data_IF_162462749206
#
_entry.id   IF_162462749206
#
_cell.length_a   1.000
_cell.length_b   1.000
_cell.length_c   1.000
_cell.angle_alpha   90.00
_cell.angle_beta   90.00
_cell.angle_gamma   90.00
#
_symmetry.space_group_name_H-M   'P 1'
#
loop_
_entity.id
_entity.type
_entity.pdbx_description
1 polymer ?
#
# COMPACT_ATOMS: atom_id res chain seq x y z
N UNK A 1 -2.56 0.80 -5.70
CA UNK A 1 -4.01 -0.11 -5.93
C UNK A 1 -4.71 0.33 -6.02
N UNK A 2 -6.28 -0.74 -6.40
CA UNK A 2 -7.43 -0.05 -6.38
C UNK A 2 -7.95 0.49 -4.76
N UNK A 3 -9.03 1.39 -4.58
CA UNK A 3 -9.03 2.14 -3.62
C UNK A 3 -8.13 3.37 -2.94
N UNK A 4 -7.20 3.10 -3.82
CA UNK A 4 -5.91 4.04 -2.98
C UNK A 4 -6.15 4.98 -3.06
N UNK A 5 -6.52 6.01 -2.32
CA UNK A 5 -5.66 7.38 -2.65
C UNK A 5 -4.42 7.74 -2.30
N UNK A 6 -3.71 8.52 -3.36
CA UNK A 6 -2.40 8.75 -3.10
C UNK A 6 -2.27 9.73 -4.22
N UNK A 7 -1.19 11.24 -3.06
CA UNK A 7 -0.77 11.87 -3.67
C UNK A 7 0.89 11.57 -4.31
N UNK A 8 1.68 11.92 -5.19
CA UNK A 8 2.54 11.90 -5.96
C UNK A 8 3.24 12.91 -6.19
N UNK A 9 4.75 13.52 -6.43
CA UNK A 9 5.23 14.65 -6.57
C UNK A 9 6.39 13.88 -7.95
N UNK A 10 6.11 14.56 -8.92
CA UNK A 10 6.45 14.48 -10.37
C UNK A 10 7.07 15.55 -10.98
N UNK A 11 8.56 15.19 -11.49
CA UNK A 11 9.43 16.10 -11.78
C UNK A 11 10.10 15.83 -13.69
N UNK A 12 9.83 14.28 -13.78
CA UNK A 12 9.76 14.46 -15.31
C UNK A 12 9.04 14.82 -15.86
N UNK A 13 9.40 15.33 -17.50
CA UNK A 13 9.31 15.84 -18.24
C UNK A 13 7.86 15.09 -19.15
N UNK A 14 8.53 14.08 -19.23
CA UNK A 14 7.54 13.14 -20.55
C UNK A 14 6.16 12.51 -19.27
N UNK A 15 6.49 12.33 -17.57
CA UNK A 15 5.36 12.41 -16.90
C UNK A 15 5.06 13.67 -16.71
N UNK A 16 5.10 14.42 -16.95
CA UNK A 16 4.32 15.35 -16.88
C UNK A 16 3.88 16.18 -18.12
N UNK A 17 4.04 16.04 -19.07
CA UNK A 17 3.61 16.09 -20.20
C UNK A 17 2.33 14.77 -20.56
N UNK A 18 2.64 14.00 -19.83
CA UNK A 18 1.30 12.49 -19.99
C UNK A 18 0.40 12.86 -18.41
N UNK A 19 0.62 13.71 -17.95
CA UNK A 19 -0.45 14.16 -16.80
C UNK A 19 -1.38 15.41 -17.24
N UNK A 20 -0.38 16.29 -17.94
CA UNK A 20 -1.20 17.55 -18.71
C UNK A 20 -2.31 16.69 -19.88
N UNK A 21 -1.81 16.00 -20.29
CA UNK A 21 -2.76 15.39 -21.61
C UNK A 21 -3.71 14.26 -20.97
N UNK A 22 -3.13 13.95 -20.14
CA UNK A 22 -4.42 12.77 -19.53
C UNK A 22 -5.89 13.92 -18.78
N UNK A 23 -5.61 15.14 -18.13
CA UNK A 23 -6.52 15.76 -17.50
C UNK A 23 -7.34 16.45 -18.45
N UNK A 24 -6.76 16.81 -19.84
CA UNK A 24 -7.56 17.49 -20.98
C UNK A 24 -8.52 15.89 -21.78
N UNK A 25 -8.23 14.62 -21.37
CA UNK A 25 -8.35 13.54 -21.98
C UNK A 25 -9.43 12.88 -20.57
N UNK A 26 -10.09 12.89 -19.75
CA UNK A 26 -10.73 12.15 -19.14
C UNK A 26 -10.25 11.60 -17.80
N UNK A 27 -8.80 12.53 -17.85
CA UNK A 27 -8.16 12.52 -16.34
C UNK A 27 -7.84 11.28 -15.91
N UNK A 28 -7.83 10.09 -16.81
CA UNK A 28 -7.35 8.79 -16.69
C UNK A 28 -5.32 8.31 -17.23
N UNK A 29 -5.04 7.56 -15.99
CA UNK A 29 -3.68 7.51 -16.29
C UNK A 29 -3.08 5.55 -16.04
N UNK A 30 -2.49 4.92 -16.61
CA UNK A 30 -1.65 4.17 -16.11
C UNK A 30 -0.74 4.47 -15.17
N UNK A 31 -0.39 3.77 -14.16
CA UNK A 31 0.27 4.19 -13.20
C UNK A 31 1.15 2.37 -13.01
N UNK A 32 2.40 2.32 -13.69
CA UNK A 32 3.17 1.41 -12.57
C UNK A 32 3.82 1.29 -12.36
N UNK A 33 4.77 0.70 -11.15
CA UNK A 33 5.85 0.77 -10.70
C UNK A 33 7.60 0.41 -11.49
N UNK A 34 8.21 1.27 -11.16
CA UNK A 34 9.74 1.41 -12.13
C UNK A 34 10.30 0.09 -10.82
N UNK A 35 10.72 -0.88 -11.99
CA UNK A 35 11.52 -2.15 -11.19
C UNK A 35 13.41 -1.68 -10.14
N UNK A 36 13.74 -0.60 -11.33
CA UNK A 36 15.20 0.27 -10.75
C UNK A 36 14.94 1.45 -10.38
N UNK A 37 14.61 1.98 -9.36
CA UNK A 37 14.67 3.40 -9.11
C UNK A 37 15.47 4.12 -9.84
N UNK A 38 16.69 4.28 -9.70
CA UNK A 38 18.18 4.61 -10.28
C UNK A 38 17.94 4.50 -12.08
N UNK A 39 16.91 4.19 -12.74
CA UNK A 39 17.31 4.07 -14.33
C UNK A 39 15.99 5.72 -14.39
N UNK A 40 16.86 6.19 -15.41
CA UNK A 40 16.43 7.95 -15.35
C UNK A 40 15.41 7.88 -16.80
N UNK A 41 15.43 7.12 -17.56
CA UNK A 41 14.21 6.91 -18.53
C UNK A 41 14.04 5.46 -18.67
N UNK A 42 13.29 4.89 -17.75
CA UNK A 42 12.03 3.56 -17.63
C UNK A 42 11.25 3.04 -19.32
N UNK A 43 12.18 2.15 -20.05
CA UNK A 43 11.29 1.72 -20.89
C UNK A 43 10.16 0.53 -20.40
N UNK A 44 9.74 -0.19 -21.51
CA UNK A 44 8.61 -1.01 -20.92
C UNK A 44 9.29 -2.75 -20.10
N UNK A 45 10.52 -2.91 -20.36
CA UNK A 45 10.99 -3.94 -19.45
C UNK A 45 11.72 -2.81 -18.37
N UNK A 46 11.87 -1.75 -17.79
CA UNK A 46 12.32 -0.96 -16.70
C UNK A 46 11.10 -1.20 -15.69
N UNK A 47 9.18 -1.30 -16.00
CA UNK A 47 8.37 -1.30 -15.15
C UNK A 47 7.84 -2.75 -14.90
N UNK A 48 6.89 -2.93 -14.25
CA UNK A 48 5.68 -4.00 -13.68
C UNK A 48 4.94 -3.96 -14.50
N UNK A 49 4.67 -5.28 -15.42
CA UNK A 49 3.54 -5.46 -15.70
C UNK A 49 2.24 -5.13 -15.73
N UNK A 50 1.82 -5.76 -14.07
CA UNK A 50 0.90 -4.89 -13.60
C UNK A 50 0.80 -3.51 -12.79
N UNK A 51 -0.47 -2.80 -13.13
CA UNK A 51 0.08 -1.69 -12.45
C UNK A 51 -1.91 -1.38 -12.02
N UNK A 52 -1.83 -0.13 -12.23
CA UNK A 52 -3.45 0.46 -11.75
C UNK A 52 -3.65 1.33 -12.95
N UNK A 53 -4.79 1.30 -13.09
CA UNK A 53 -5.44 2.68 -14.10
C UNK A 53 -6.28 3.84 -12.90
N UNK A 54 -5.93 4.68 -12.76
CA UNK A 54 -6.07 5.89 -11.84
C UNK A 54 -6.39 6.99 -12.87
N UNK A 55 -7.71 7.78 -11.57
CA UNK A 55 -8.38 8.83 -11.94
C UNK A 55 -7.20 9.99 -11.44
N UNK A 56 -6.85 11.37 -12.27
CA UNK A 56 -6.41 11.94 -11.79
C UNK A 56 -8.01 13.21 -10.72
N UNK A 57 -7.56 13.52 -9.34
CA UNK A 57 -8.74 14.59 -8.79
C UNK A 57 -7.88 15.37 -8.48
N UNK A 58 -6.90 15.64 -8.39
CA UNK A 58 -6.23 17.07 -8.59
C UNK A 58 -4.50 17.41 -8.94
N UNK A 59 -4.75 18.65 -9.27
CA UNK A 59 -3.23 18.94 -10.12
C UNK A 59 -2.20 20.15 -9.55
N UNK A 60 -1.35 19.68 -8.49
CA UNK A 60 -0.79 20.96 -8.40
C UNK A 60 0.46 21.61 -8.26
N UNK A 61 0.60 22.86 -9.31
CA UNK A 61 1.85 23.02 -9.57
C UNK A 61 2.98 23.61 -8.23
N UNK A 62 4.53 23.15 -8.47
CA UNK A 62 5.01 23.12 -6.99
C UNK A 62 5.87 24.20 -8.38
N UNK A 63 7.36 24.75 -7.25
CA UNK A 63 8.37 25.46 -7.58
C UNK A 63 9.43 23.80 -8.43
N UNK A 64 10.04 24.60 -9.33
CA UNK A 64 11.36 23.49 -9.81
C UNK A 64 10.42 23.02 -11.00
N UNK A 65 9.77 23.35 -11.64
CA UNK A 65 9.01 22.40 -12.60
C UNK A 65 8.61 21.15 -12.22
N UNK A 66 7.95 21.12 -11.20
CA UNK A 66 7.49 19.46 -10.03
C UNK A 66 5.56 20.20 -10.32
N UNK A 67 5.14 18.61 -10.21
CA UNK A 67 3.89 19.07 -9.77
C UNK A 67 2.88 18.20 -9.29
N UNK A 68 2.53 18.18 -8.06
CA UNK A 68 2.01 17.25 -7.12
C UNK A 68 0.31 16.91 -7.98
N UNK A 69 -0.11 15.48 -8.00
CA UNK A 69 -1.08 14.84 -8.28
C UNK A 69 -1.39 13.92 -7.44
N UNK A 70 -2.99 13.95 -7.23
CA UNK A 70 -3.49 13.43 -6.51
C UNK A 70 -4.44 12.52 -6.89
N UNK A 71 -4.61 11.38 -6.85
CA UNK A 71 -5.02 10.18 -7.73
C UNK A 71 -5.37 9.22 -6.81
N UNK A 72 -6.77 8.69 -7.46
CA UNK A 72 -7.37 7.57 -6.75
C UNK A 72 -7.33 6.70 -7.95
N UNK A 73 -6.84 4.86 -7.29
CA UNK A 73 -6.94 4.15 -8.20
C UNK A 73 -8.35 3.41 -8.15
N UNK A 74 -8.31 2.92 -9.52
CA UNK A 74 -9.72 2.96 -10.22
C UNK A 74 -10.13 0.84 -10.51
N UNK A 75 -8.60 -0.01 -11.07
CA UNK A 75 -8.78 -1.03 -11.81
C UNK A 75 -7.47 -1.49 -11.54
N UNK A 76 -7.23 -2.43 -11.30
CA UNK A 76 -5.88 -3.70 -11.99
C UNK A 76 -5.96 -3.56 -13.71
N UNK A 77 -4.96 -3.55 -13.84
CA UNK A 77 -4.54 -3.47 -15.21
C UNK A 77 -2.60 -3.82 -15.84
N UNK A 78 -3.26 -4.71 -16.56
CA UNK A 78 -1.24 -5.05 -17.40
C UNK A 78 -1.21 -4.39 -18.39
N UNK A 79 0.17 -3.71 -18.36
CA UNK A 79 0.57 -3.37 -19.35
C UNK A 79 0.78 -4.16 -20.80
N UNK A 80 0.40 -4.03 -21.78
CA UNK A 80 0.61 -5.56 -22.68
C UNK A 80 1.46 -4.74 -23.55
N UNK A 81 2.00 -3.81 -24.11
CA UNK A 81 2.93 -2.89 -25.23
C UNK A 81 2.78 -0.99 -24.90
N UNK A 82 4.00 -0.55 -24.88
CA UNK A 82 4.10 0.86 -24.86
C UNK A 82 4.07 0.83 -26.88
N UNK A 83 3.00 2.22 -26.91
CA UNK A 83 2.99 2.74 -28.64
C UNK A 83 3.49 3.38 -29.06
N UNK A 84 4.09 4.71 -28.01
CA UNK A 84 5.29 5.64 -27.91
C UNK A 84 6.02 6.04 -27.07
N UNK A 85 6.94 6.65 -27.16
CA UNK A 85 7.90 7.11 -26.16
C UNK A 85 7.85 8.41 -25.83
N UNK A 86 7.67 9.05 -27.38
CA UNK A 86 7.65 10.43 -27.22
C UNK A 86 5.85 11.35 -27.52
N UNK A 87 5.69 12.47 -27.24
CA UNK A 87 6.33 13.26 -26.34
C UNK A 87 6.41 12.44 -25.09
N UNK A 88 5.30 11.85 -24.82
CA UNK A 88 5.23 10.72 -23.41
C UNK A 88 4.78 9.66 -23.42
N UNK A 89 4.99 8.91 -22.35
CA UNK A 89 4.98 7.46 -22.10
C UNK A 89 3.51 7.10 -22.92
N UNK A 90 3.19 6.43 -24.05
CA UNK A 90 1.46 6.35 -24.22
C UNK A 90 1.55 4.41 -24.34
N UNK A 91 0.55 3.79 -23.24
CA UNK A 91 0.50 2.55 -23.30
C UNK A 91 -0.67 1.63 -23.75
N UNK A 92 -0.64 0.70 -24.57
CA UNK A 92 -2.18 -0.02 -24.40
C UNK A 92 -2.31 -1.04 -23.52
N UNK A 93 -3.28 -0.90 -22.02
CA UNK A 93 -3.69 -1.65 -21.41
C UNK A 93 -4.65 -2.60 -21.09
N UNK A 94 -4.55 -3.32 -20.49
CA UNK A 94 -6.04 -4.89 -20.55
C UNK A 94 -6.03 -4.34 -19.02
N UNK A 95 -7.66 -4.10 -18.67
CA UNK A 95 -7.77 -4.04 -17.17
C UNK A 95 -7.96 -6.07 -16.86
N UNK A 96 -7.80 -6.02 -15.60
CA UNK A 96 -7.65 -7.21 -14.99
C UNK A 96 -8.29 -7.33 -14.17
N UNK A 97 -9.70 -8.14 -14.50
CA UNK A 97 -10.70 -8.07 -13.42
C UNK A 97 -10.57 -9.09 -12.69
N UNK A 98 -10.94 -8.69 -11.34
CA UNK A 98 -10.36 -10.55 -10.52
C UNK A 98 -10.88 -11.66 -11.36
N UNK A 99 -10.39 -12.85 -10.93
CA UNK A 99 -10.80 -14.37 -10.87
C UNK A 99 -12.40 -14.57 -10.60
N UNK A 100 -13.71 -14.45 -11.66
CA UNK A 100 -14.95 -14.48 -11.13
C UNK A 100 -15.17 -16.11 -10.85
N UNK A 101 -14.35 -17.14 -11.10
CA UNK A 101 -14.80 -18.33 -11.14
C UNK A 101 -14.58 -18.99 -9.75
N UNK A 102 -13.64 -17.95 -8.47
CA UNK A 102 -13.76 -18.62 -7.25
C UNK A 102 -14.84 -17.70 -6.19
N UNK A 103 -15.01 -16.51 -7.06
CA UNK A 103 -15.98 -15.80 -6.09
C UNK A 103 -17.63 -16.14 -5.94
N UNK A 104 -18.56 -16.70 -7.44
CA UNK A 104 -19.41 -17.63 -7.35
C UNK A 104 -19.83 -18.90 -7.15
N UNK A 105 -18.81 -19.46 -7.13
CA UNK A 105 -19.23 -21.05 -6.81
C UNK A 105 -19.41 -21.18 -5.30
N UNK A 106 -17.81 -20.15 -4.79
CA UNK A 106 -17.81 -20.94 -3.33
C UNK A 106 -18.56 -19.78 -2.35
N UNK A 107 -18.78 -18.73 -2.80
CA UNK A 107 -20.33 -17.93 -2.02
C UNK A 107 -21.06 -18.75 -2.15
N UNK A 108 -21.73 -19.10 -2.71
CA UNK A 108 -23.17 -20.04 -3.36
C UNK A 108 -23.65 -21.01 -2.31
N UNK A 109 -22.31 -21.97 -2.39
CA UNK A 109 -22.23 -23.21 -1.35
C UNK A 109 -22.20 -22.84 0.01
N UNK A 110 -21.60 -21.52 0.31
CA UNK A 110 -21.05 -21.60 1.59
C UNK A 110 -21.41 -19.76 2.26
N UNK A 111 -22.17 -19.03 1.94
CA UNK A 111 -22.36 -18.03 2.51
C UNK A 111 -22.19 -17.47 4.11
N UNK A 112 -22.20 -18.70 5.00
CA UNK A 112 -21.28 -18.05 6.24
C UNK A 112 -20.43 -18.04 6.34
N UNK A 113 -19.18 -18.93 5.25
CA UNK A 113 -17.72 -18.99 5.25
C UNK A 113 -17.69 -17.50 4.70
N UNK A 114 -18.02 -16.66 3.98
CA UNK A 114 -17.57 -15.08 3.60
C UNK A 114 -17.77 -14.01 4.20
N UNK A 115 -19.53 -14.89 5.61
CA UNK A 115 -19.04 -13.71 6.45
C UNK A 115 -18.23 -13.63 7.72
N UNK A 116 -17.53 -15.11 7.84
CA UNK A 116 -16.88 -15.44 8.51
C UNK A 116 -15.59 -14.91 8.01
N UNK A 117 -15.09 -15.23 6.84
CA UNK A 117 -13.52 -14.40 6.50
C UNK A 117 -13.61 -12.34 6.25
N UNK A 118 -14.62 -12.17 6.54
CA UNK A 118 -14.98 -10.83 6.52
C UNK A 118 -14.86 -10.87 7.95
N UNK A 119 -15.15 -10.82 8.83
CA UNK A 119 -15.25 -10.56 10.05
C UNK A 119 -13.94 -11.03 10.54
N UNK A 120 -13.01 -12.26 10.10
CA UNK A 120 -11.50 -12.29 10.97
C UNK A 120 -10.88 -11.66 10.35
N UNK A 121 -10.97 -11.16 9.08
CA UNK A 121 -9.81 -9.65 8.63
C UNK A 121 -10.08 -8.53 9.19
N UNK A 122 -11.33 -8.23 9.14
CA UNK A 122 -11.59 -7.11 9.99
C UNK A 122 -11.53 -7.21 12.14
N UNK A 123 -11.37 -8.49 12.53
CA UNK A 123 -10.62 -8.54 13.88
C UNK A 123 -8.82 -8.45 13.91
N UNK A 124 -8.84 -8.95 12.59
CA UNK A 124 -6.69 -8.84 12.32
C UNK A 124 -6.52 -7.42 12.38
N UNK A 125 -7.16 -6.80 11.44
CA UNK A 125 -6.80 -5.62 10.83
C UNK A 125 -7.15 -4.74 12.45
N UNK A 126 -8.24 -5.14 12.81
CA UNK A 126 -8.33 -4.13 14.36
C UNK A 126 -7.16 -4.24 15.37
N UNK A 127 -6.73 -5.39 15.86
CA UNK A 127 -5.57 -5.57 15.98
C UNK A 127 -4.35 -4.42 15.68
N UNK A 128 -4.21 -4.80 14.31
CA UNK A 128 -3.20 -3.98 13.94
C UNK A 128 -3.25 -2.88 14.29
N UNK A 129 -4.68 -1.89 14.08
CA UNK A 129 -4.63 -0.63 14.77
C UNK A 129 -4.56 -0.28 15.89
N UNK A 130 -4.79 -1.08 16.80
CA UNK A 130 -4.31 -0.65 18.33
C UNK A 130 -3.15 -0.70 18.75
N UNK A 131 -2.48 -1.43 18.01
CA UNK A 131 -0.79 -1.14 18.48
C UNK A 131 -0.76 0.09 17.08
N UNK A 132 -0.94 0.85 16.37
CA UNK A 132 -1.04 2.11 15.23
C UNK A 132 -1.55 3.01 15.69
N UNK A 133 -1.79 3.76 16.70
CA UNK A 133 -2.40 4.48 17.23
C UNK A 133 -2.43 6.18 16.41
N UNK A 134 -1.50 6.03 15.45
CA UNK A 134 -1.29 7.06 14.25
C UNK A 134 -2.19 7.24 13.17
N UNK A 135 -2.85 5.79 13.01
CA UNK A 135 -4.01 5.86 11.99
C UNK A 135 -5.03 6.20 12.80
N UNK A 136 -6.00 6.24 11.53
CA UNK A 136 -7.08 7.37 11.83
C UNK A 136 -8.43 6.29 12.36
N UNK A 137 -9.26 6.24 13.64
CA UNK A 137 -10.19 5.76 14.49
C UNK A 137 -10.87 5.71 12.92
N UNK A 138 -11.16 6.95 12.12
CA UNK A 138 -12.21 6.86 10.75
C UNK A 138 -12.00 5.77 10.12
N UNK A 139 -10.81 5.52 10.07
CA UNK A 139 -10.71 4.07 9.04
C UNK A 139 -11.39 2.81 9.40
N UNK A 140 -11.05 2.60 11.33
CA UNK A 140 -11.50 1.47 11.53
C UNK A 140 -12.98 0.95 11.76
N UNK A 141 -13.33 2.41 11.73
CA UNK A 141 -14.88 2.24 11.58
C UNK A 141 -15.96 2.33 10.14
N UNK A 142 -14.87 3.09 9.04
CA UNK A 142 -14.83 2.52 7.71
C UNK A 142 -15.03 1.19 7.30
N UNK A 143 -13.75 -0.01 7.68
CA UNK A 143 -13.95 -1.16 7.65
C UNK A 143 -14.60 -1.98 8.74
N UNK A 144 -14.94 -1.47 9.74
CA UNK A 144 -16.08 -2.31 10.00
C UNK A 144 -17.31 -2.20 9.61
N UNK A 145 -17.92 -1.15 8.43
CA UNK A 145 -18.67 -1.16 8.12
C UNK A 145 -19.07 -2.09 6.30
N UNK A 146 -17.98 -2.71 5.89
CA UNK A 146 -17.68 -2.62 4.81
C UNK A 146 -18.23 -4.32 4.90
N UNK A 147 -19.06 -4.84 3.64
CA UNK A 147 -19.42 -6.63 4.05
C UNK A 147 -19.54 -7.16 2.69
N UNK A 148 -18.57 -6.29 1.42
CA UNK A 148 -18.49 -7.39 0.38
C UNK A 148 -16.48 -7.91 0.52
N UNK A 149 -16.67 -8.45 0.43
CA UNK A 149 -14.76 -9.22 0.72
C UNK A 149 -14.05 -8.85 -0.06
N UNK A 150 -14.49 -8.79 -1.18
CA UNK A 150 -13.26 -7.99 -2.39
C UNK A 150 -12.93 -6.17 -1.71
N UNK A 151 -14.03 -5.16 -2.02
CA UNK A 151 -13.82 -4.30 -1.23
C UNK A 151 -13.31 -3.76 -0.20
N UNK A 152 -13.57 -4.75 0.94
CA UNK A 152 -12.77 -5.01 2.26
C UNK A 152 -11.36 -5.19 1.99
N UNK A 153 -11.00 -6.41 1.12
CA UNK A 153 -9.49 -6.68 0.82
C UNK A 153 -8.89 -5.47 0.31
N UNK A 154 -9.66 -4.75 -0.86
CA UNK A 154 -8.51 -3.58 -1.45
C UNK A 154 -8.71 -2.51 -0.62
N UNK A 155 -9.78 -1.85 0.50
CA UNK A 155 -9.48 -0.62 1.02
C UNK A 155 -8.54 -0.96 2.42
N UNK A 156 -8.33 -2.28 3.11
CA UNK A 156 -7.57 -2.64 3.77
C UNK A 156 -5.95 -2.44 2.91
N UNK A 157 -5.80 -3.32 2.17
CA UNK A 157 -4.82 -3.06 0.96
C UNK A 157 -4.28 -2.01 1.02
N UNK A 158 -4.79 -0.88 0.60
CA UNK A 158 -4.71 0.15 0.00
C UNK A 158 -4.13 1.12 1.37
N UNK A 159 -4.24 0.79 2.76
CA UNK A 159 -4.39 1.84 3.78
C UNK A 159 -2.94 1.07 4.60
N UNK A 160 -2.84 -0.16 4.51
CA UNK A 160 -1.38 -0.71 5.54
C UNK A 160 0.08 0.09 4.72
N UNK A 161 0.56 0.22 5.29
CA UNK A 161 2.13 0.55 4.99
C UNK A 161 3.13 0.07 4.76
N UNK A 162 2.82 -1.27 3.62
CA UNK A 162 3.33 -2.54 2.82
C UNK A 162 4.37 -1.85 2.38
N UNK A 163 5.71 -2.65 2.41
CA UNK A 163 6.70 -2.63 1.42
C UNK A 163 6.41 -2.50 -0.03
N UNK A 164 6.90 -2.08 -0.83
CA UNK A 164 6.85 -2.07 -2.09
C UNK A 164 6.68 -3.40 -2.70
N UNK A 165 7.46 -4.03 -2.82
CA UNK A 165 7.41 -5.21 -2.59
C UNK A 165 6.35 -6.19 -2.85
N UNK A 166 5.48 -6.01 -1.32
CA UNK A 166 4.04 -6.30 -0.80
C UNK A 166 3.27 -6.10 -1.49
N UNK A 167 3.11 -4.57 -1.76
CA UNK A 167 2.12 -3.99 -2.40
C UNK A 167 2.03 -4.12 -3.74
N UNK A 168 3.30 -4.69 -4.54
CA UNK A 168 3.04 -5.29 -5.91
C UNK A 168 2.14 -6.35 -5.55
N UNK A 169 2.72 -7.38 -5.01
CA UNK A 169 2.76 -8.46 -4.92
C UNK A 169 0.87 -8.83 -4.59
N UNK A 170 0.49 -8.13 -4.08
CA UNK A 170 -1.25 -7.76 -3.48
C UNK A 170 -1.62 -7.22 -4.82
N UNK A 171 -0.68 -6.11 -5.78
CA UNK A 171 -1.53 -5.78 -6.84
C UNK A 171 -1.53 -7.18 -7.88
N UNK A 172 -0.67 -8.00 -7.69
CA UNK A 172 -0.38 -8.76 -8.94
C UNK A 172 -1.42 -9.77 -9.19
N UNK A 173 -1.80 -9.98 -7.66
CA UNK A 173 -2.40 -11.23 -7.21
C UNK A 173 -4.18 -10.87 -7.72
N UNK A 174 -4.94 -11.59 -8.86
CA UNK A 174 -6.08 -11.61 -9.37
C UNK A 174 -7.39 -12.63 -8.15
N UNK A 175 -6.79 -13.76 -8.26
CA UNK A 175 -7.65 -14.56 -6.90
C UNK A 175 -8.10 -13.93 -6.39
N UNK A 176 -9.14 -13.26 -5.82
CA UNK A 176 -9.62 -13.16 -4.86
C UNK A 176 -9.15 -13.69 -3.23
N UNK A 177 -9.54 -14.93 -3.51
CA UNK A 177 -9.23 -15.39 -2.27
C UNK A 177 -7.69 -15.49 -1.60
N UNK A 178 -6.88 -15.72 -2.70
CA UNK A 178 -5.23 -15.76 -2.35
C UNK A 178 -4.87 -14.71 -2.30
N UNK A 179 -5.95 -13.07 -2.90
CA UNK A 179 -5.16 -11.59 -2.18
C UNK A 179 -5.67 -11.97 -0.77
N UNK A 180 -6.85 -12.23 -0.37
CA UNK A 180 -7.22 -12.83 1.00
C UNK A 180 -5.87 -12.96 1.97
N UNK A 181 -6.04 -14.26 1.29
CA UNK A 181 -4.79 -15.03 2.57
C UNK A 181 -3.46 -14.34 2.18
N UNK A 182 -2.77 -14.09 0.87
CA UNK A 182 -1.97 -12.64 1.01
C UNK A 182 -2.03 -11.90 1.92
N UNK A 183 -3.26 -10.94 2.29
CA UNK A 183 -3.34 -9.43 2.75
C UNK A 183 -3.54 -10.06 4.14
N UNK A 184 -4.27 -11.54 5.07
CA UNK A 184 -4.03 -11.74 6.16
C UNK A 184 -2.45 -12.18 6.25
N UNK A 185 -2.18 -13.07 6.09
CA UNK A 185 -0.10 -13.38 6.02
C UNK A 185 0.59 -12.25 6.43
N UNK A 186 0.22 -11.14 5.35
CA UNK A 186 1.24 -9.69 5.70
C UNK A 186 0.98 -8.85 7.09
N UNK A 187 -0.28 -8.63 7.60
CA UNK A 187 -0.59 -8.03 8.13
C UNK A 187 -0.30 -8.78 9.34
N UNK A 188 -0.50 -10.05 9.75
CA UNK A 188 -0.37 -10.66 11.00
C UNK A 188 1.27 -10.81 11.15
N UNK A 189 2.01 -11.09 9.89
CA UNK A 189 3.72 -11.15 10.28
C UNK A 189 4.00 -9.39 10.65
N UNK A 190 3.33 -8.66 10.43
CA UNK A 190 3.31 -6.86 10.64
C UNK A 190 3.36 -6.74 12.25
N UNK A 191 2.24 -7.31 12.37
CA UNK A 191 1.69 -7.60 13.93
C UNK A 191 2.65 -8.03 14.65
N UNK A 192 3.82 -9.27 14.44
CA UNK A 192 4.44 -10.35 14.72
C UNK A 192 5.50 -9.13 15.42
N UNK A 193 6.30 -8.11 14.24
CA UNK A 193 7.18 -7.73 13.84
C UNK A 193 6.94 -6.74 14.72
N UNK A 194 5.75 -5.88 14.65
CA UNK A 194 6.39 -4.88 15.75
C UNK A 194 5.83 -5.54 17.26
N UNK A 195 5.41 -6.40 17.52
CA UNK A 195 5.76 -6.92 19.11
C UNK A 195 7.04 -7.22 19.26
N UNK A 196 8.01 -7.70 18.08
CA UNK A 196 9.31 -8.06 18.38
C UNK A 196 10.31 -6.76 19.04
N UNK A 197 9.53 -6.10 18.01
CA UNK A 197 10.25 -4.51 18.08
C UNK A 197 10.20 -3.74 19.83
N UNK A 198 9.00 -3.95 19.98
CA UNK A 198 8.58 -3.46 21.38
C UNK A 198 9.18 -4.29 22.61
N UNK A 199 9.37 -5.28 22.23
CA UNK A 199 10.02 -6.14 23.50
C UNK A 199 11.76 -6.14 23.55
N UNK A 200 12.34 -5.77 22.31
CA UNK A 200 13.64 -5.39 22.17
C UNK A 200 13.77 -3.58 22.62
N UNK A 201 13.01 -2.85 22.76
CA UNK A 201 12.86 -1.85 22.90
C UNK A 201 12.92 -1.30 24.49
N UNK A 202 12.00 -2.34 24.97
CA UNK A 202 11.78 -2.62 26.50
C UNK A 202 13.11 -3.17 26.91
N UNK A 203 13.78 -4.27 26.50
CA UNK A 203 14.92 -4.44 27.08
C UNK A 203 16.34 -3.58 26.89
N UNK A 204 16.12 -3.31 26.17
CA UNK A 204 17.69 -1.88 25.72
C UNK A 204 17.04 -0.59 26.95
N UNK A 205 15.65 -0.15 26.89
CA UNK A 205 15.44 0.95 27.92
C UNK A 205 15.86 0.36 29.59
N UNK A 206 15.55 -0.69 29.87
CA UNK A 206 15.82 -1.55 30.61
C UNK A 206 17.28 -1.55 30.86
N UNK A 207 18.13 -1.93 30.11
CA UNK A 207 19.60 -1.96 30.00
C UNK A 207 20.13 -0.82 30.59
N UNK A 208 19.66 0.45 29.73
CA UNK A 208 20.05 1.67 29.63
C UNK A 208 19.83 2.41 31.31
N UNK A 209 18.78 2.33 31.16
CA UNK A 209 18.23 2.35 33.29
C UNK A 209 19.16 2.20 34.27
N UNK A 210 19.64 0.49 33.83
CA UNK A 210 20.42 -0.03 34.83
C UNK A 210 21.84 0.26 34.77
N UNK A 211 22.13 0.55 33.72
CA UNK A 211 23.79 1.39 33.58
C UNK A 211 23.94 2.38 33.93
N UNK A 212 22.45 3.51 33.95
CA UNK A 212 22.78 4.54 34.31
C UNK A 212 22.63 4.86 36.28
N UNK A 213 21.82 3.94 36.33
CA UNK A 213 21.25 3.53 38.19
C UNK A 213 22.89 3.24 38.79
N UNK A 214 23.99 2.25 37.67
CA UNK A 214 25.48 2.12 38.34
C UNK A 214 26.35 3.09 38.52
N UNK A 215 25.83 4.04 37.38
CA UNK A 215 26.70 5.25 37.13
C UNK A 215 26.80 6.25 38.17
N UNK A 216 25.37 6.42 38.39
CA UNK A 216 25.19 7.36 39.55
C UNK A 216 25.73 6.63 40.71
N UNK A 217 25.12 5.71 41.00
CA UNK A 217 25.96 4.88 42.58
C UNK A 217 27.30 5.36 42.78
N UNK A 218 28.20 4.71 41.23
CA UNK A 218 29.17 5.09 41.16
C UNK A 218 29.97 6.12 41.65
N UNK A 219 29.63 7.64 41.27
CA UNK A 219 29.89 8.83 41.18
C UNK A 219 29.08 9.15 42.47
N UNK A 220 28.25 8.92 43.45
CA UNK A 220 27.94 8.79 45.02
C UNK A 220 28.67 8.77 45.82
N UNK A 221 29.38 7.20 45.65
CA UNK A 221 30.43 7.08 46.60
C UNK A 221 31.80 7.05 46.26
N UNK A 222 31.98 7.96 44.88
CA UNK A 222 33.31 8.74 45.24
C UNK A 222 33.50 9.74 46.14
N UNK A 223 32.11 10.44 45.96
CA UNK A 223 32.20 12.04 46.95
C UNK A 223 32.17 11.42 48.17
N UNK A 224 31.61 10.09 48.69
CA UNK A 224 31.58 9.77 50.10
C UNK A 224 33.01 9.68 50.78
N UNK A 225 33.73 9.28 49.60
CA UNK A 225 35.71 8.91 50.11
C UNK A 225 36.23 10.39 50.05
#
# INVERSE_FOLDING_TARGET
LPEEVRHFDVSREKSLLAIEEAVKNGQKLFVSAQKDLETEEPGAEDVYLVGCVVTIRQVVKLPKKMSRVLVSGEARASLVRLDSETPYLQATVVELPDDEDVSEEQTAENPMNLEAMIRGLQDVFKEYLLKNPKLSKELGMQVEAIRDLKHLVDVIAANMPFAFEDAQELLEETNLMRRYELLVYKIVNEIQAQKVKEEIQSKVKERVDKNQREYILREELKVIR
#
